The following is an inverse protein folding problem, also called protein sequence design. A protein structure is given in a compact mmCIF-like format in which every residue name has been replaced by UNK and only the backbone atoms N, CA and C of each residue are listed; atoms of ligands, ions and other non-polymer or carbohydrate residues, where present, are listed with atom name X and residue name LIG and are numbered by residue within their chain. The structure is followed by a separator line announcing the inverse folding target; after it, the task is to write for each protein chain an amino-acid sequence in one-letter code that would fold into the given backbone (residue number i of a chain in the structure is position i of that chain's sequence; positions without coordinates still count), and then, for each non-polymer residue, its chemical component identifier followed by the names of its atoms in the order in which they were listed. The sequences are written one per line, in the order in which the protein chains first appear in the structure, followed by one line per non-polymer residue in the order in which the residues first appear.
data_IF_617348605180
#
_entry.id   IF_617348605180
#
_cell.length_a   1.000
_cell.length_b   1.000
_cell.length_c   1.000
_cell.angle_alpha   90.00
_cell.angle_beta   90.00
_cell.angle_gamma   90.00
#
_symmetry.space_group_name_H-M   'P 1'
#
loop_
_entity.id
_entity.type
_entity.pdbx_description
1 polymer ?
#
# COMPACT_ATOMS: atom_id res chain seq x y z
N UNK A 1 47.69 62.20 48.55
CA UNK A 1 48.27 61.00 48.49
C UNK A 1 47.56 59.91 47.31
N UNK A 2 48.46 59.21 47.07
CA UNK A 2 48.41 57.83 46.13
C UNK A 2 47.70 57.26 45.18
N UNK A 3 48.30 57.54 43.67
CA UNK A 3 47.98 56.88 42.91
C UNK A 3 47.23 55.46 42.42
N UNK A 4 46.42 55.27 41.05
CA UNK A 4 46.60 54.59 40.60
C UNK A 4 45.17 54.41 39.63
N UNK A 5 45.18 54.53 38.13
CA UNK A 5 45.66 53.47 36.87
C UNK A 5 44.91 52.79 36.56
N UNK A 6 44.61 52.59 35.48
CA UNK A 6 44.25 51.67 34.45
C UNK A 6 42.65 52.28 33.74
N UNK A 7 42.88 52.28 32.52
CA UNK A 7 42.27 51.51 31.24
C UNK A 7 40.72 50.93 30.50
N UNK A 8 40.59 51.51 30.29
CA UNK A 8 40.47 51.39 28.43
C UNK A 8 39.38 50.25 28.25
N UNK A 9 38.81 50.73 27.52
CA UNK A 9 38.01 50.00 26.25
C UNK A 9 37.50 48.72 25.85
N UNK A 10 35.85 48.50 25.77
CA UNK A 10 35.61 47.23 24.38
C UNK A 10 34.36 47.31 24.25
N UNK A 11 34.43 47.95 23.02
CA UNK A 11 33.24 47.65 22.16
C UNK A 11 33.22 46.34 22.13
N UNK A 12 31.81 45.74 22.42
CA UNK A 12 31.66 43.65 22.50
C UNK A 12 29.96 44.48 21.18
N UNK A 13 31.00 43.98 19.87
CA UNK A 13 29.90 44.02 18.82
C UNK A 13 29.36 42.68 18.80
N UNK A 14 28.18 42.31 19.42
CA UNK A 14 27.41 41.20 19.73
C UNK A 14 27.18 40.83 17.82
N UNK A 15 28.04 40.69 17.35
CA UNK A 15 28.05 39.26 16.60
C UNK A 15 26.40 38.80 16.52
N UNK A 16 25.29 39.16 16.52
CA UNK A 16 24.31 37.91 16.46
C UNK A 16 25.35 37.43 14.80
N UNK A 17 24.75 36.06 15.55
CA UNK A 17 25.03 34.83 14.18
C UNK A 17 23.58 34.86 14.10
N UNK A 18 23.01 35.22 12.56
CA UNK A 18 22.33 34.92 12.09
C UNK A 18 22.52 33.45 11.88
N UNK A 19 21.96 32.69 12.69
CA UNK A 19 21.97 30.95 12.61
C UNK A 19 20.00 31.19 12.95
N UNK A 20 19.82 31.87 11.72
CA UNK A 20 18.00 31.54 12.12
C UNK A 20 17.61 30.96 11.20
N UNK A 21 16.86 30.01 10.95
CA UNK A 21 16.29 29.21 10.57
C UNK A 21 16.40 29.07 8.79
N UNK A 22 16.98 27.31 8.60
CA UNK A 22 16.63 26.75 7.70
C UNK A 22 17.27 25.80 8.18
N UNK A 23 16.22 24.29 8.22
CA UNK A 23 16.62 23.19 8.98
C UNK A 23 17.51 22.24 8.56
N UNK A 24 17.65 21.78 7.06
CA UNK A 24 18.63 21.44 6.60
C UNK A 24 19.52 22.48 5.40
N UNK A 25 21.02 22.32 5.02
CA UNK A 25 21.39 23.09 4.06
C UNK A 25 20.43 22.19 2.46
N UNK A 26 20.38 23.39 1.71
CA UNK A 26 20.11 23.09 0.32
C UNK A 26 21.42 21.88 -0.40
N UNK A 27 20.59 20.59 -0.86
CA UNK A 27 21.24 20.17 -1.35
C UNK A 27 20.86 19.59 -3.09
N UNK A 28 20.59 20.67 -3.63
CA UNK A 28 19.91 20.81 -5.16
C UNK A 28 20.88 20.19 -5.78
N UNK A 29 22.00 20.74 -5.71
CA UNK A 29 23.08 20.32 -6.61
C UNK A 29 23.39 18.89 -6.32
N UNK A 30 23.89 18.56 -5.31
CA UNK A 30 24.02 17.06 -4.34
C UNK A 30 22.97 15.97 -5.56
N UNK A 31 21.80 16.83 -5.33
CA UNK A 31 20.52 15.79 -5.85
C UNK A 31 21.06 15.85 -7.77
N UNK A 32 20.68 16.86 -7.91
CA UNK A 32 21.30 16.85 -9.71
C UNK A 32 22.72 16.12 -9.92
N UNK A 33 23.96 15.85 -9.26
CA UNK A 33 24.99 15.23 -9.35
C UNK A 33 24.54 13.83 -9.15
N UNK A 34 23.70 13.27 -8.51
CA UNK A 34 23.19 12.17 -8.29
C UNK A 34 22.36 11.50 -9.51
N UNK A 35 21.49 12.36 -10.36
CA UNK A 35 20.94 12.19 -11.31
C UNK A 35 22.38 11.92 -12.60
N UNK A 36 22.62 12.83 -12.80
CA UNK A 36 24.18 12.54 -14.16
C UNK A 36 24.83 11.94 -13.49
N UNK A 37 24.72 11.35 -12.45
CA UNK A 37 25.42 10.24 -12.80
C UNK A 37 24.99 8.60 -12.56
N UNK A 38 23.39 8.63 -12.20
CA UNK A 38 22.36 7.46 -12.72
C UNK A 38 21.94 7.55 -14.41
N UNK A 39 22.02 8.96 -14.76
CA UNK A 39 21.95 8.71 -16.53
C UNK A 39 22.88 8.06 -17.23
N UNK A 40 24.58 8.44 -17.02
CA UNK A 40 25.46 8.01 -17.87
C UNK A 40 25.56 6.14 -17.65
N UNK A 41 25.12 6.03 -16.70
CA UNK A 41 25.01 4.44 -16.51
C UNK A 41 24.64 3.26 -17.54
N UNK A 42 24.99 2.54 -17.70
CA UNK A 42 24.52 1.90 -19.10
C UNK A 42 23.37 0.87 -18.69
N UNK A 43 22.48 0.86 -20.04
CA UNK A 43 20.62 0.64 -19.54
C UNK A 43 19.90 1.27 -19.04
N UNK A 44 20.31 2.94 -18.60
CA UNK A 44 19.08 3.89 -18.41
C UNK A 44 19.07 4.79 -19.33
N UNK A 45 17.47 4.88 -19.74
CA UNK A 45 17.42 5.57 -21.03
C UNK A 45 16.86 7.04 -20.31
N UNK A 46 15.98 6.81 -19.17
CA UNK A 46 15.37 8.30 -18.49
C UNK A 46 15.88 8.43 -17.33
N UNK A 47 15.61 9.28 -16.49
CA UNK A 47 15.97 10.16 -14.76
C UNK A 47 14.83 10.97 -14.91
N UNK A 48 13.96 10.77 -13.90
CA UNK A 48 13.37 12.15 -13.30
C UNK A 48 13.30 12.31 -12.30
N UNK A 49 14.02 13.31 -11.78
CA UNK A 49 14.76 14.25 -10.55
C UNK A 49 13.54 14.66 -10.29
N UNK A 50 12.64 14.38 -8.59
CA UNK A 50 11.89 15.53 -7.73
C UNK A 50 12.68 16.05 -6.84
N UNK A 51 13.05 17.28 -6.76
CA UNK A 51 13.95 17.84 -5.09
C UNK A 51 12.97 19.00 -5.04
N UNK A 52 12.97 19.00 -3.49
CA UNK A 52 11.67 19.94 -2.41
C UNK A 52 12.56 20.38 -1.66
N UNK A 53 13.02 21.71 -1.40
CA UNK A 53 13.68 21.69 0.43
C UNK A 53 12.53 22.83 0.88
N UNK A 54 11.39 22.22 1.13
CA UNK A 54 10.29 23.27 1.99
C UNK A 54 10.70 23.45 3.41
N UNK A 55 10.54 24.31 3.76
CA UNK A 55 10.33 25.05 5.73
C UNK A 55 8.90 24.14 5.71
N UNK A 56 8.20 24.12 5.26
CA UNK A 56 6.60 23.67 5.96
C UNK A 56 6.81 22.01 5.69
N UNK A 57 7.18 21.51 4.35
CA UNK A 57 6.93 19.94 4.31
C UNK A 57 8.31 19.44 4.22
N UNK A 58 9.37 19.88 4.57
CA UNK A 58 10.90 19.38 4.85
C UNK A 58 11.27 19.36 3.17
N UNK A 59 12.38 18.58 2.93
CA UNK A 59 13.28 18.43 1.89
C UNK A 59 12.71 17.06 1.56
N UNK A 60 12.40 17.39 0.34
CA UNK A 60 11.78 15.69 -0.62
C UNK A 60 12.57 15.23 -1.32
N UNK A 61 13.25 14.34 -1.86
CA UNK A 61 14.29 13.83 -2.81
C UNK A 61 13.43 11.97 -3.35
N UNK A 62 13.04 12.49 -4.69
CA UNK A 62 12.26 11.36 -5.69
C UNK A 62 12.85 11.21 -6.91
N UNK A 63 13.45 9.92 -7.25
CA UNK A 63 14.44 9.72 -7.91
C UNK A 63 14.07 8.54 -8.93
N UNK A 64 13.09 8.67 -10.64
CA UNK A 64 12.43 7.26 -10.82
C UNK A 64 13.54 7.27 -12.15
N UNK A 65 13.79 6.36 -12.43
CA UNK A 65 14.86 5.97 -13.29
C UNK A 65 14.17 4.58 -14.59
N UNK A 66 13.97 5.21 -15.51
CA UNK A 66 13.59 3.80 -16.77
C UNK A 66 14.35 3.08 -16.98
N UNK A 67 14.46 1.57 -17.18
CA UNK A 67 15.65 0.55 -17.72
C UNK A 67 14.45 -0.35 -17.94
N UNK A 68 13.76 -0.09 -18.79
CA UNK A 68 12.77 -1.02 -19.42
C UNK A 68 13.16 -2.27 -19.85
N UNK A 69 14.20 -1.98 -20.77
CA UNK A 69 15.01 -2.40 -21.62
C UNK A 69 16.77 -2.83 -21.13
N UNK A 70 16.93 -2.75 -20.21
CA UNK A 70 18.23 -3.06 -19.76
C UNK A 70 18.31 -4.45 -18.92
N UNK A 71 19.16 -5.42 -18.18
CA UNK A 71 19.49 -6.80 -18.45
C UNK A 71 19.08 -6.10 -16.82
N UNK A 72 19.31 -7.58 -16.06
CA UNK A 72 18.89 -7.65 -14.37
C UNK A 72 20.11 -7.32 -13.65
N UNK A 73 21.33 -7.51 -14.23
CA UNK A 73 22.68 -7.15 -13.89
C UNK A 73 22.57 -5.68 -14.01
N UNK A 74 22.40 -5.02 -15.02
CA UNK A 74 22.64 -3.41 -15.51
C UNK A 74 21.55 -2.50 -13.74
N UNK A 75 20.32 -3.40 -13.64
CA UNK A 75 19.23 -2.73 -12.79
C UNK A 75 20.20 -2.99 -11.76
N UNK A 76 21.25 -4.14 -10.98
CA UNK A 76 21.42 -4.75 -9.92
C UNK A 76 22.31 -3.35 -9.62
N UNK A 77 23.62 -3.05 -10.82
CA UNK A 77 24.41 -1.96 -10.83
C UNK A 77 23.65 -1.09 -10.44
N UNK A 78 22.65 -0.26 -11.15
CA UNK A 78 21.91 1.19 -11.20
C UNK A 78 21.56 0.99 -9.86
N UNK A 79 21.04 0.24 -8.71
CA UNK A 79 20.86 0.39 -7.27
C UNK A 79 21.62 0.04 -6.64
N UNK A 80 22.62 -0.74 -6.52
CA UNK A 80 24.08 -0.36 -5.56
C UNK A 80 24.71 1.27 -6.04
N UNK A 81 24.59 1.42 -7.07
CA UNK A 81 24.88 2.73 -7.28
C UNK A 81 24.20 3.76 -6.07
N UNK A 82 22.76 3.97 -6.77
CA UNK A 82 22.20 5.04 -5.77
C UNK A 82 21.74 4.91 -4.47
N UNK A 83 21.99 3.32 -3.88
CA UNK A 83 22.31 3.63 -2.30
C UNK A 83 23.49 3.96 -2.06
N UNK A 84 24.79 3.90 -2.59
CA UNK A 84 26.27 4.38 -2.46
C UNK A 84 25.62 5.79 -2.75
N UNK A 85 25.07 6.43 -3.31
CA UNK A 85 25.33 7.58 -3.49
C UNK A 85 24.25 9.00 -2.71
N UNK A 86 22.93 8.02 -2.65
CA UNK A 86 22.12 8.78 -1.57
C UNK A 86 22.32 8.42 -0.31
N UNK A 87 23.36 7.57 0.01
CA UNK A 87 24.19 7.37 1.63
C UNK A 87 23.33 7.55 2.75
N UNK A 88 24.38 8.38 3.70
CA UNK A 88 23.49 9.05 5.27
C UNK A 88 23.30 10.05 4.91
N UNK A 89 23.08 10.66 3.81
CA UNK A 89 23.28 12.15 3.56
C UNK A 89 21.84 12.44 3.26
N UNK A 90 20.67 11.40 2.93
CA UNK A 90 19.76 11.81 2.30
C UNK A 90 18.87 10.70 3.36
N UNK A 91 19.08 10.22 4.31
CA UNK A 91 18.83 9.35 4.61
C UNK A 91 17.67 10.01 5.77
N UNK A 92 17.82 11.03 5.73
CA UNK A 92 16.89 12.07 6.73
C UNK A 92 16.16 12.45 6.11
N UNK A 93 15.96 12.66 4.72
CA UNK A 93 14.68 13.06 4.11
C UNK A 93 13.66 12.13 3.66
N UNK A 94 12.36 12.68 3.59
CA UNK A 94 11.28 12.07 2.34
C UNK A 94 12.12 11.54 1.18
N UNK A 95 12.08 10.50 1.11
CA UNK A 95 12.75 9.89 -0.12
C UNK A 95 12.40 8.76 -0.81
N UNK A 96 12.24 8.64 -2.08
CA UNK A 96 12.07 7.37 -2.54
C UNK A 96 12.96 7.41 -4.03
N UNK A 97 12.90 6.07 -4.56
CA UNK A 97 13.42 5.54 -5.59
C UNK A 97 12.41 4.62 -6.49
N UNK A 98 12.17 4.64 -7.71
CA UNK A 98 11.26 3.85 -8.69
C UNK A 98 12.01 3.65 -10.07
N UNK A 99 12.49 2.16 -10.04
CA UNK A 99 13.03 1.85 -11.13
C UNK A 99 12.51 1.14 -12.50
N UNK A 100 11.87 1.87 -13.06
CA UNK A 100 10.79 0.86 -14.34
C UNK A 100 11.98 0.00 -14.75
N UNK A 101 11.44 -1.68 -14.44
CA UNK A 101 12.27 -2.66 -14.75
C UNK A 101 11.37 -3.25 -16.16
N UNK A 102 9.97 -2.82 -16.33
CA UNK A 102 9.25 -3.37 -18.06
C UNK A 102 7.85 -2.27 -18.01
N UNK A 103 7.39 -2.51 -19.20
CA UNK A 103 6.91 -1.86 -19.45
C UNK A 103 5.12 -2.51 -17.84
N UNK A 104 4.63 -1.11 -18.11
CA UNK A 104 3.74 -1.23 -16.35
C UNK A 104 4.58 -1.71 -15.14
N UNK A 105 5.60 -1.96 -15.12
CA UNK A 105 6.73 -2.94 -14.15
C UNK A 105 8.09 -2.22 -13.62
N UNK A 106 7.30 -2.36 -12.28
CA UNK A 106 8.78 -1.47 -11.38
C UNK A 106 8.87 -1.87 -10.06
N UNK A 107 10.27 -1.52 -9.63
CA UNK A 107 10.75 -1.56 -8.13
C UNK A 107 11.13 -0.19 -7.62
N UNK A 108 10.55 -0.14 -6.33
CA UNK A 108 9.88 0.89 -5.39
C UNK A 108 10.90 0.77 -4.05
N UNK A 109 11.65 2.06 -3.16
CA UNK A 109 12.03 2.04 -2.09
C UNK A 109 11.90 3.58 -1.91
N UNK A 110 11.39 3.76 -0.58
CA UNK A 110 11.14 4.16 0.49
C UNK A 110 12.75 4.49 1.02
N UNK A 111 13.47 3.72 1.60
CA UNK A 111 14.78 3.30 2.00
C UNK A 111 15.14 2.85 1.13
N UNK A 112 16.68 1.88 1.18
CA UNK A 112 17.60 1.48 0.51
C UNK A 112 16.89 0.16 -0.40
N UNK A 113 17.90 0.24 -1.64
CA UNK A 113 16.92 -0.78 -2.32
C UNK A 113 17.75 -2.15 -1.76
N UNK A 114 16.87 -3.29 -2.35
CA UNK A 114 17.37 -4.94 -1.51
C UNK A 114 18.83 -4.95 -2.16
N UNK A 115 19.68 -5.54 -1.49
CA UNK A 115 21.23 -5.73 -1.98
C UNK A 115 21.22 -7.11 -3.48
N UNK A 116 19.79 -7.80 -3.46
CA UNK A 116 19.67 -8.56 -4.41
C UNK A 116 18.84 -7.86 -5.44
N UNK A 117 18.76 -6.78 -5.46
CA UNK A 117 17.85 -6.01 -6.75
C UNK A 117 17.93 -6.82 -7.57
N UNK A 118 19.40 -7.50 -8.79
CA UNK A 118 19.34 -7.73 -9.72
C UNK A 118 18.29 -9.22 -10.03
N UNK A 119 18.63 -10.20 -8.89
CA UNK A 119 17.48 -11.02 -8.70
C UNK A 119 16.19 -11.09 -8.71
N UNK A 120 15.56 -9.67 -7.92
CA UNK A 120 14.43 -9.32 -7.89
C UNK A 120 13.56 -8.39 -8.90
N UNK A 121 14.46 -7.82 -9.37
CA UNK A 121 14.23 -7.50 -11.22
C UNK A 121 13.62 -8.89 -11.80
N UNK A 122 14.67 -9.64 -11.91
CA UNK A 122 14.21 -10.99 -13.05
C UNK A 122 12.94 -11.45 -12.60
N UNK A 123 12.31 -11.85 -10.92
CA UNK A 123 11.33 -11.93 -10.37
C UNK A 123 10.06 -11.05 -10.62
N UNK A 124 10.21 -9.59 -10.46
CA UNK A 124 9.51 -8.76 -11.12
C UNK A 124 8.91 -8.87 -12.44
N UNK A 125 10.03 -9.23 -13.18
CA UNK A 125 9.68 -8.78 -14.81
C UNK A 125 8.76 -10.31 -15.08
N UNK A 126 9.18 -11.33 -14.65
CA UNK A 126 8.35 -12.79 -14.36
C UNK A 126 7.08 -12.33 -13.91
N UNK A 127 6.76 -11.72 -12.95
CA UNK A 127 5.15 -11.11 -12.25
C UNK A 127 4.07 -10.61 -13.42
N UNK A 128 5.38 -9.46 -14.18
CA UNK A 128 4.72 -9.18 -15.22
C UNK A 128 4.13 -9.66 -16.07
N UNK A 129 4.67 -10.76 -16.35
CA UNK A 129 4.64 -11.73 -18.06
C UNK A 129 2.88 -12.41 -17.06
N UNK A 130 2.68 -13.17 -16.45
CA UNK A 130 2.73 -14.30 -15.57
C UNK A 130 0.82 -13.54 -15.05
N UNK A 131 1.40 -12.17 -14.74
CA UNK A 131 0.37 -11.51 -13.99
C UNK A 131 0.05 -9.96 -15.05
N UNK A 132 -0.41 -10.23 -16.09
CA UNK A 132 -0.68 -8.45 -16.87
C UNK A 132 -1.64 -7.80 -16.07
N UNK A 133 -1.01 -6.16 -16.18
CA UNK A 133 -1.86 -5.56 -15.29
C UNK A 133 -1.29 -4.21 -16.27
N UNK A 134 -2.07 -2.62 -15.38
CA UNK A 134 -1.34 -1.92 -16.08
C UNK A 134 -0.35 -1.06 -14.88
N UNK A 135 -0.60 -1.50 -13.65
CA UNK A 135 0.72 -1.10 -12.80
C UNK A 135 1.41 -2.35 -11.78
N UNK A 136 2.11 -2.54 -11.95
CA UNK A 136 2.72 -3.98 -11.11
C UNK A 136 4.10 -3.25 -10.53
N UNK A 137 4.64 -2.81 -9.13
CA UNK A 137 5.05 -2.46 -8.09
C UNK A 137 5.65 -3.27 -7.38
N UNK A 138 6.85 -3.70 -7.20
CA UNK A 138 7.25 -4.61 -5.51
C UNK A 138 7.90 -3.21 -4.92
N UNK A 139 7.47 -3.14 -3.81
CA UNK A 139 8.39 -1.88 -2.86
C UNK A 139 8.79 -2.18 -1.94
N UNK A 140 9.60 -1.79 -1.23
CA UNK A 140 10.18 -1.15 0.47
C UNK A 140 9.88 -0.17 0.76
N UNK A 141 9.29 -0.50 2.10
CA UNK A 141 9.38 0.74 3.16
C UNK A 141 10.43 1.00 4.07
N UNK A 142 9.83 1.90 4.71
CA UNK A 142 11.32 2.46 5.61
C UNK A 142 11.40 1.42 7.38
N UNK A 143 10.12 0.56 7.21
CA UNK A 143 10.27 -0.58 8.71
C UNK A 143 10.88 -1.54 7.90
N UNK A 144 11.10 -2.62 8.94
CA UNK A 144 11.70 -3.67 9.26
C UNK A 144 10.79 -4.62 8.24
N UNK A 145 10.94 -5.21 7.08
CA UNK A 145 10.49 -6.38 6.08
C UNK A 145 9.18 -5.88 5.89
N UNK A 146 8.85 -4.55 5.80
CA UNK A 146 8.18 -3.77 4.86
C UNK A 146 8.52 -3.99 3.36
N UNK A 147 8.04 -4.74 2.86
CA UNK A 147 7.65 -5.28 1.58
C UNK A 147 6.61 -5.53 0.96
N UNK A 148 5.99 -5.16 -0.15
CA UNK A 148 4.54 -4.73 -0.79
C UNK A 148 4.79 -5.08 -2.21
N UNK A 149 4.03 -6.14 -2.59
CA UNK A 149 3.60 -5.97 -4.38
C UNK A 149 1.80 -5.73 -4.47
N UNK A 150 1.97 -4.46 -5.22
CA UNK A 150 0.78 -4.07 -5.80
C UNK A 150 0.70 -4.38 -7.16
N UNK A 151 -0.13 -4.36 -7.40
CA UNK A 151 -1.04 -4.85 -8.92
C UNK A 151 -2.11 -3.96 -8.77
N UNK A 152 -2.24 -3.08 -10.27
CA UNK A 152 -3.59 -2.29 -10.24
C UNK A 152 -3.69 -2.20 -11.88
N UNK A 153 -5.20 -3.13 -11.64
CA UNK A 153 -5.54 -3.19 -13.40
C UNK A 153 -5.39 -4.63 -13.56
N UNK A 154 -5.37 -5.67 -12.79
CA UNK A 154 -4.82 -6.43 -13.15
C UNK A 154 -5.82 -7.06 -14.14
N UNK A 155 -6.06 -8.36 -15.06
CA UNK A 155 -6.57 -8.84 -16.24
C UNK A 155 -7.49 -10.09 -15.77
N UNK A 156 -6.54 -10.91 -14.60
CA UNK A 156 -7.18 -11.66 -13.84
C UNK A 156 -6.76 -11.70 -12.45
N UNK A 157 -7.44 -11.43 -11.39
CA UNK A 157 -6.85 -10.53 -9.88
C UNK A 157 -6.73 -12.30 -9.14
N UNK A 158 -7.34 -12.87 -9.00
CA UNK A 158 -7.25 -14.13 -8.45
C UNK A 158 -6.25 -14.89 -8.99
N UNK A 159 -5.72 -15.05 -9.89
CA UNK A 159 -4.69 -15.54 -10.65
C UNK A 159 -3.31 -14.63 -10.18
N UNK A 160 -3.27 -13.69 -10.41
CA UNK A 160 -2.14 -12.49 -10.06
C UNK A 160 -2.04 -12.85 -8.73
N UNK A 161 -2.67 -13.15 -7.46
CA UNK A 161 -2.47 -13.58 -6.48
C UNK A 161 -1.59 -14.98 -6.21
N UNK A 162 -2.29 -15.50 -6.89
CA UNK A 162 -1.42 -16.93 -6.64
C UNK A 162 -0.06 -16.88 -7.72
N UNK A 163 0.09 -16.23 -8.66
CA UNK A 163 1.61 -15.60 -9.37
C UNK A 163 2.38 -15.29 -8.45
N UNK A 164 2.14 -14.10 -7.69
CA UNK A 164 2.73 -13.64 -6.75
C UNK A 164 3.31 -14.88 -5.73
N UNK A 165 2.42 -15.47 -4.47
CA UNK A 165 2.91 -16.90 -3.98
C UNK A 165 3.52 -17.59 -4.46
N UNK A 166 3.46 -17.85 -6.04
CA UNK A 166 4.39 -18.74 -6.53
C UNK A 166 5.60 -18.05 -6.95
N UNK A 167 5.61 -17.09 -7.31
CA UNK A 167 6.80 -15.90 -7.85
C UNK A 167 7.83 -16.07 -6.98
N UNK A 168 7.61 -15.45 -5.46
CA UNK A 168 7.99 -15.33 -4.90
C UNK A 168 7.94 -16.41 -3.32
N UNK A 169 7.69 -16.84 -3.27
CA UNK A 169 7.75 -18.15 -2.22
C UNK A 169 8.70 -18.34 -1.26
N UNK A 170 10.03 -17.91 -2.02
CA UNK A 170 11.12 -17.94 -1.32
C UNK A 170 11.36 -16.90 -0.85
N UNK A 171 10.66 -15.48 -0.77
CA UNK A 171 11.13 -13.91 -0.12
C UNK A 171 9.73 -13.49 -0.41
N UNK A 172 8.73 -14.28 0.53
CA UNK A 172 7.15 -13.56 0.14
C UNK A 172 6.90 -12.25 0.61
N UNK A 173 6.28 -11.65 0.30
CA UNK A 173 5.87 -9.96 0.24
C UNK A 173 5.20 -9.82 2.08
N UNK A 174 5.44 -8.71 2.38
CA UNK A 174 4.75 -8.77 4.04
C UNK A 174 3.35 -8.63 3.45
N UNK A 175 2.88 -7.93 2.66
CA UNK A 175 1.55 -7.28 2.08
C UNK A 175 1.41 -7.15 0.73
N UNK A 176 -0.01 -7.68 0.12
CA UNK A 176 -0.39 -7.62 -1.62
C UNK A 176 -1.30 -7.12 -1.65
N UNK A 177 -1.49 -6.58 -2.30
CA UNK A 177 -2.60 -5.58 -2.97
C UNK A 177 -2.81 -6.17 -4.48
N UNK A 178 -3.76 -6.63 -4.93
CA UNK A 178 -4.43 -6.70 -6.13
C UNK A 178 -5.49 -6.17 -6.49
N UNK A 179 -6.31 -5.11 -7.23
CA UNK A 179 -7.14 -4.73 -7.92
C UNK A 179 -7.27 -4.66 -9.80
N UNK A 180 -8.54 -5.58 -9.46
CA UNK A 180 -8.96 -5.91 -10.87
C UNK A 180 -9.23 -4.31 -12.11
N UNK A 181 -8.88 -4.98 -12.72
CA UNK A 181 -9.20 -3.72 -14.15
C UNK A 181 -11.05 -3.27 -13.89
N UNK A 182 -11.72 -4.54 -13.98
CA UNK A 182 -13.11 -3.77 -13.39
C UNK A 182 -13.48 -4.44 -12.22
N UNK A 183 -13.19 -3.51 -11.32
CA UNK A 183 -13.61 -3.22 -9.89
C UNK A 183 -15.04 -3.70 -9.61
N UNK A 184 -16.26 -3.53 -10.56
CA UNK A 184 -17.64 -3.93 -10.46
C UNK A 184 -17.93 -5.38 -10.51
N UNK A 185 -17.03 -6.16 -11.65
CA UNK A 185 -16.93 -7.58 -11.50
C UNK A 185 -16.16 -8.20 -11.14
N UNK A 186 -15.32 -7.66 -10.96
CA UNK A 186 -14.09 -8.88 -10.39
C UNK A 186 -13.60 -8.02 -9.13
N UNK A 187 -12.98 -9.43 -8.11
CA UNK A 187 -12.69 -8.92 -6.28
C UNK A 187 -11.40 -7.97 -6.55
N UNK A 188 -11.37 -7.26 -5.62
CA UNK A 188 -10.00 -6.81 -4.93
C UNK A 188 -9.57 -7.34 -4.23
N UNK A 189 -8.40 -7.91 -3.89
CA UNK A 189 -7.58 -8.17 -2.60
C UNK A 189 -6.67 -7.08 -2.00
N UNK A 190 -6.80 -6.99 -0.56
CA UNK A 190 -6.00 -6.57 -0.12
C UNK A 190 -5.82 -7.40 0.84
N UNK A 191 -4.21 -7.92 1.12
CA UNK A 191 -3.28 -9.23 1.78
C UNK A 191 -2.13 -8.57 2.78
N UNK A 192 -2.72 -8.40 4.01
CA UNK A 192 -1.71 -7.48 4.94
C UNK A 192 -0.80 -8.87 5.79
N UNK A 193 0.04 -8.52 6.52
CA UNK A 193 1.06 -9.74 6.71
C UNK A 193 1.21 -11.18 5.88
N UNK A 194 2.21 -12.03 6.38
CA UNK A 194 2.41 -13.21 5.55
C UNK A 194 1.23 -13.98 4.87
N UNK A 195 1.01 -14.45 4.09
CA UNK A 195 -0.05 -15.06 3.28
C UNK A 195 0.72 -16.55 2.40
N UNK A 196 -0.06 -16.89 2.90
CA UNK A 196 0.33 -18.49 2.37
C UNK A 196 -0.84 -19.14 1.06
N UNK A 197 0.36 -20.26 0.19
CA UNK A 197 -0.85 -21.32 -0.71
C UNK A 197 -2.01 -21.84 0.48
N UNK A 198 -1.92 -22.24 1.77
CA UNK A 198 -2.91 -22.82 2.49
C UNK A 198 -3.79 -21.64 2.69
N UNK A 199 -3.36 -20.68 3.05
CA UNK A 199 -4.74 -19.50 3.61
C UNK A 199 -5.30 -19.46 2.22
N UNK A 200 -4.80 -18.95 0.85
CA UNK A 200 -5.40 -18.91 -0.18
C UNK A 200 -6.43 -19.78 -0.30
N UNK A 201 -6.01 -21.25 -0.53
CA UNK A 201 -6.93 -22.52 -0.74
C UNK A 201 -8.20 -22.32 0.26
N UNK A 202 -7.74 -21.89 1.38
CA UNK A 202 -8.83 -22.09 2.87
C UNK A 202 -10.09 -20.67 1.98
N UNK A 203 -9.58 -19.63 1.56
CA UNK A 203 -10.33 -18.52 1.48
C UNK A 203 -11.12 -19.00 0.30
N UNK A 204 -10.62 -19.49 -0.73
CA UNK A 204 -11.33 -20.09 -1.84
C UNK A 204 -12.41 -21.00 -1.02
N UNK A 205 -12.24 -21.70 -0.44
CA UNK A 205 -12.96 -22.70 -0.16
C UNK A 205 -14.07 -22.15 0.83
N UNK A 206 -13.79 -20.78 1.52
CA UNK A 206 -15.37 -19.87 1.88
C UNK A 206 -15.70 -19.34 1.38
N UNK A 207 -15.00 -18.40 0.64
CA UNK A 207 -15.86 -17.84 -1.07
C UNK A 207 -16.82 -19.09 -1.32
N UNK A 208 -16.41 -19.68 -2.03
CA UNK A 208 -16.91 -21.29 -2.68
C UNK A 208 -18.59 -21.79 -1.73
N UNK A 209 -18.34 -21.52 -0.12
CA UNK A 209 -19.34 -21.97 0.64
C UNK A 209 -20.07 -20.96 1.11
N UNK A 210 -19.74 -19.65 0.57
CA UNK A 210 -20.70 -18.48 0.86
C UNK A 210 -21.50 -17.76 -0.39
N UNK A 211 -21.38 -18.56 -1.10
CA UNK A 211 -22.14 -18.73 -2.46
C UNK A 211 -23.70 -18.65 -2.60
N UNK A 212 -24.53 -17.71 -2.63
CA UNK A 212 -24.37 -17.25 -3.82
C UNK A 212 -23.47 -15.48 -3.63
N UNK A 213 -23.13 -15.36 -2.53
CA UNK A 213 -22.50 -14.04 -2.49
C UNK A 213 -21.38 -13.66 -3.36
N UNK A 214 -21.98 -12.49 -3.97
CA UNK A 214 -20.39 -12.27 -4.64
C UNK A 214 -19.20 -11.21 -4.10
N UNK A 215 -18.02 -11.85 -4.15
CA UNK A 215 -16.97 -11.42 -3.83
C UNK A 215 -16.48 -9.63 -4.66
N UNK A 216 -16.57 -8.64 -3.99
CA UNK A 216 -16.15 -7.31 -4.27
C UNK A 216 -14.65 -7.04 -3.67
N UNK A 217 -14.07 -7.04 -1.87
CA UNK A 217 -13.47 -6.63 -1.94
C UNK A 217 -13.30 -7.76 -0.41
N UNK A 218 -12.37 -8.59 -0.85
CA UNK A 218 -11.12 -9.49 -0.02
C UNK A 218 -10.14 -9.01 0.85
N UNK A 219 -10.45 -8.20 2.16
CA UNK A 219 -9.91 -8.34 3.05
C UNK A 219 -9.07 -9.11 3.59
N UNK A 220 -7.55 -9.34 3.57
CA UNK A 220 -7.32 -10.62 4.47
C UNK A 220 -5.88 -10.19 5.56
N UNK A 221 -6.06 -10.75 6.66
CA UNK A 221 -4.95 -10.14 7.84
C UNK A 221 -4.54 -11.56 8.20
N UNK A 222 -3.32 -11.82 8.34
CA UNK A 222 -3.10 -13.01 9.19
C UNK A 222 -3.70 -14.35 8.62
N UNK A 223 -3.70 -14.40 7.30
CA UNK A 223 -4.22 -15.44 6.83
C UNK A 223 -6.14 -15.64 6.83
N UNK A 224 -6.42 -14.45 7.85
CA UNK A 224 -8.06 -14.85 7.75
C UNK A 224 -8.56 -13.70 6.60
N UNK A 225 -9.64 -13.69 6.24
CA UNK A 225 -10.70 -12.21 5.84
C UNK A 225 -10.80 -11.65 6.92
N UNK A 226 -10.30 -10.45 6.96
CA UNK A 226 -11.06 -9.55 8.18
C UNK A 226 -11.99 -8.35 7.42
N UNK A 227 -11.98 -8.36 6.58
CA UNK A 227 -12.82 -7.30 5.35
C UNK A 227 -13.48 -7.95 4.29
N UNK A 228 -14.92 -8.10 4.16
CA UNK A 228 -15.33 -8.80 3.26
C UNK A 228 -16.67 -7.97 2.09
N UNK A 229 -16.80 -7.25 1.47
CA UNK A 229 -17.25 -6.86 0.59
C UNK A 229 -17.92 -7.61 -0.57
N UNK A 230 -19.51 -7.43 -0.46
CA UNK A 230 -20.07 -8.67 -1.31
C UNK A 230 -21.36 -8.47 -2.20
N UNK A 231 -22.05 -8.75 -3.17
CA UNK A 231 -23.10 -8.44 -3.91
C UNK A 231 -24.09 -9.66 -3.07
N UNK A 232 -25.62 -9.30 -3.52
CA UNK A 232 -26.17 -9.73 -2.47
C UNK A 232 -27.33 -9.98 -3.60
N UNK A 233 -27.78 -11.49 -4.08
CA UNK A 233 -28.45 -11.19 -5.69
C UNK A 233 -29.65 -11.10 -5.40
N UNK A 234 -30.39 -10.59 -4.47
CA UNK A 234 -32.57 -10.78 -4.36
C UNK A 234 -32.23 -10.35 -2.96
N UNK A 235 -33.10 -9.02 -2.91
CA UNK A 235 -33.71 -8.51 -1.84
C UNK A 235 -34.64 -9.74 -0.83
N UNK A 236 -35.12 -10.60 -1.63
CA UNK A 236 -35.65 -11.86 -0.89
C UNK A 236 -35.26 -12.60 0.01
N UNK A 237 -33.86 -13.18 -0.44
CA UNK A 237 -32.74 -14.23 0.09
C UNK A 237 -31.87 -13.20 0.70
N UNK A 238 -31.75 -12.11 1.00
CA UNK A 238 -30.64 -11.17 1.37
C UNK A 238 -30.39 -11.58 2.85
N UNK A 239 -31.20 -11.67 3.92
CA UNK A 239 -30.86 -12.28 5.22
C UNK A 239 -30.34 -13.74 5.27
N UNK A 240 -30.64 -14.82 4.43
CA UNK A 240 -30.34 -15.99 4.74
C UNK A 240 -28.97 -16.34 3.81
N UNK A 241 -28.30 -15.28 2.46
CA UNK A 241 -27.30 -15.22 2.14
C UNK A 241 -26.50 -14.42 2.93
N UNK A 242 -26.37 -13.44 3.67
CA UNK A 242 -25.83 -12.64 4.44
C UNK A 242 -25.42 -13.79 5.82
N UNK A 243 -25.98 -14.14 6.53
CA UNK A 243 -26.02 -15.32 7.57
C UNK A 243 -25.30 -16.65 6.73
N UNK A 244 -25.63 -17.30 5.82
CA UNK A 244 -24.47 -18.14 5.32
C UNK A 244 -23.18 -17.56 4.59
N UNK A 245 -23.04 -16.31 4.40
CA UNK A 245 -21.79 -15.90 3.91
C UNK A 245 -21.08 -15.91 5.66
N UNK A 246 -21.63 -15.14 6.56
CA UNK A 246 -21.13 -15.14 7.77
C UNK A 246 -20.41 -16.61 8.47
N UNK A 247 -21.41 -17.24 8.52
CA UNK A 247 -20.84 -18.90 8.77
C UNK A 247 -19.53 -19.44 7.66
N UNK A 248 -19.50 -19.27 6.68
CA UNK A 248 -18.98 -19.95 5.57
C UNK A 248 -17.49 -19.43 5.63
N UNK A 249 -17.64 -17.74 5.73
CA UNK A 249 -16.18 -17.11 6.13
C UNK A 249 -15.42 -17.41 7.83
N UNK A 250 -16.42 -18.33 8.51
CA UNK A 250 -16.27 -18.18 10.31
C UNK A 250 -15.92 -17.29 11.26
N UNK A 251 -16.65 -16.36 10.84
CA UNK A 251 -16.69 -15.05 11.08
C UNK A 251 -17.43 -15.24 12.92
N UNK A 252 -16.34 -14.18 13.47
CA UNK A 252 -17.00 -14.29 14.96
C UNK A 252 -15.96 -13.92 15.87
N UNK A 253 -15.26 -14.01 17.41
CA UNK A 253 -14.69 -13.30 18.28
C UNK A 253 -13.17 -13.50 17.42
N UNK A 254 -12.88 -15.01 17.44
CA UNK A 254 -11.96 -15.33 16.97
C UNK A 254 -11.54 -15.31 15.78
N UNK A 255 -12.19 -14.69 14.44
CA UNK A 255 -11.71 -14.70 12.96
C UNK A 255 -13.00 -13.16 13.33
N UNK A 256 -12.59 -11.90 13.76
CA UNK A 256 -13.39 -10.91 13.63
C UNK A 256 -13.55 -10.35 11.78
N UNK A 257 -14.59 -10.04 10.82
CA UNK A 257 -15.04 -9.70 10.28
C UNK A 257 -16.01 -8.08 9.85
N UNK A 258 -15.02 -7.64 9.22
CA UNK A 258 -15.89 -6.55 8.82
C UNK A 258 -16.81 -6.60 7.66
N UNK A 259 -18.22 -7.05 7.39
CA UNK A 259 -19.14 -7.02 6.14
C UNK A 259 -19.48 -5.98 5.93
N UNK A 260 -19.77 -6.09 4.40
CA UNK A 260 -20.51 -4.92 3.99
C UNK A 260 -21.34 -5.38 2.10
N UNK A 261 -22.06 -5.48 1.80
CA UNK A 261 -23.02 -5.60 1.46
C UNK A 261 -24.07 -4.44 -0.20
N UNK A 262 -24.02 -5.08 -0.51
CA UNK A 262 -24.92 -4.30 -2.05
C UNK A 262 -26.18 -5.19 -2.90
N UNK A 263 -27.00 -3.78 -3.00
CA UNK A 263 -28.08 -5.37 -3.99
C UNK A 263 -27.30 -5.83 -5.29
N UNK A 264 -27.53 -6.42 -5.73
CA UNK A 264 -27.27 -7.46 -7.32
C UNK A 264 -27.66 -5.57 -8.30
N UNK A 265 -26.51 -5.49 -9.20
CA UNK A 265 -27.24 -4.35 -10.09
C UNK A 265 -26.29 -3.22 -9.39
N UNK A 266 -26.50 -2.51 -8.24
CA UNK A 266 -26.31 -1.37 -7.75
C UNK A 266 -25.02 -1.06 -8.29
N UNK A 267 -24.41 -0.39 -8.77
CA UNK A 267 -23.20 -0.17 -9.42
C UNK A 267 -21.80 1.18 -8.79
N UNK A 268 -22.70 0.66 -7.87
CA UNK A 268 -21.74 1.15 -6.16
C UNK A 268 -20.03 0.64 -6.90
N UNK A 269 -19.39 2.06 -6.25
CA UNK A 269 -17.62 1.70 -6.85
C UNK A 269 -17.24 1.93 -5.48
N UNK A 270 -15.75 1.21 -5.44
CA UNK A 270 -15.18 1.17 -4.36
C UNK A 270 -14.82 2.72 -3.62
N UNK A 271 -15.24 3.56 -4.22
CA UNK A 271 -15.54 5.11 -3.31
C UNK A 271 -16.77 5.54 -3.52
N UNK A 272 -17.36 4.78 -4.15
CA UNK A 272 -18.94 5.39 -4.00
C UNK A 272 -20.04 4.64 -3.75
N UNK A 273 -19.86 3.26 -2.73
CA UNK A 273 -20.77 1.72 -3.19
C UNK A 273 -22.18 2.70 -2.19
N UNK A 274 -23.38 2.55 -2.78
CA UNK A 274 -24.20 2.95 -2.15
C UNK A 274 -24.62 1.12 -1.87
N UNK A 275 -23.69 1.08 -0.31
CA UNK A 275 -23.94 -0.07 0.53
C UNK A 275 -25.89 -0.61 0.82
N UNK A 276 -26.07 -1.75 0.71
CA UNK A 276 -27.19 -2.34 1.43
C UNK A 276 -27.42 -2.01 3.09
N UNK A 277 -25.94 -2.21 3.19
CA UNK A 277 -25.69 -2.69 4.93
C UNK A 277 -24.21 -2.94 4.86
N UNK A 278 -23.73 -2.91 6.27
CA UNK A 278 -22.80 -3.45 7.03
C UNK A 278 -22.71 -3.38 8.54
N UNK A 279 -22.03 -4.40 8.63
CA UNK A 279 -21.91 -5.35 9.93
C UNK A 279 -20.57 -5.60 10.42
N UNK A 280 -20.27 -5.66 11.73
CA UNK A 280 -18.87 -5.86 12.54
C UNK A 280 -19.29 -7.19 13.11
N UNK A 281 -18.43 -8.54 12.81
CA UNK A 281 -18.86 -9.35 13.51
C UNK A 281 -17.58 -9.78 14.23
N UNK A 282 -18.01 -10.28 15.46
CA UNK A 282 -16.97 -10.47 16.43
C UNK A 282 -16.09 -9.46 17.14
N UNK A 283 -16.02 -8.11 16.41
CA UNK A 283 -15.08 -7.44 17.10
C UNK A 283 -16.31 -6.13 17.34
N UNK A 284 -16.23 -4.69 18.18
CA UNK A 284 -16.53 -3.42 18.09
C UNK A 284 -15.83 -2.41 17.84
N UNK A 285 -15.26 -2.29 16.73
CA UNK A 285 -14.55 -1.28 16.15
C UNK A 285 -14.85 -0.78 14.68
N UNK A 286 -15.56 0.17 14.45
CA UNK A 286 -16.20 0.30 13.11
C UNK A 286 -14.51 1.62 13.02
N UNK A 287 -13.54 1.29 12.51
CA UNK A 287 -12.60 1.99 11.99
C UNK A 287 -12.74 3.57 11.40
N UNK A 288 -14.07 3.99 10.73
CA UNK A 288 -14.38 5.15 10.35
C UNK A 288 -16.05 5.34 10.75
N UNK A 289 -16.01 5.24 11.94
CA UNK A 289 -17.57 5.57 12.80
C UNK A 289 -18.51 4.62 11.88
N UNK A 290 -20.22 4.36 11.99
CA UNK A 290 -21.27 4.31 11.44
C UNK A 290 -21.61 4.96 10.12
N UNK A 291 -21.17 5.52 9.20
CA UNK A 291 -21.37 6.01 7.80
C UNK A 291 -23.00 5.86 7.34
N UNK A 292 -23.35 5.19 8.23
CA UNK A 292 -25.62 5.01 7.92
C UNK A 292 -26.08 5.83 8.77
N UNK A 293 -25.32 6.50 9.60
CA UNK A 293 -25.87 7.92 10.00
C UNK A 293 -25.54 9.08 9.55
N UNK A 294 -24.26 8.93 8.76
CA UNK A 294 -24.02 10.13 7.83
C UNK A 294 -24.60 10.06 6.03
N UNK A 295 -25.43 8.76 5.60
CA UNK A 295 -25.80 8.70 4.32
C UNK A 295 -26.90 7.62 4.90
N UNK A 296 -28.05 7.97 4.91
CA UNK A 296 -29.48 7.35 5.64
C UNK A 296 -29.36 6.23 4.39
N UNK A 297 -29.60 4.89 5.21
CA UNK A 297 -29.87 3.76 4.30
C UNK A 297 -31.49 3.88 4.09
N UNK A 298 -31.99 3.15 2.71
CA UNK A 298 -33.67 2.91 2.24
C UNK A 298 -33.58 2.10 3.90
N UNK A 299 -35.33 2.29 4.63
CA UNK A 299 -35.95 1.89 5.59
C UNK A 299 -35.82 0.44 5.41
N UNK A 300 -35.78 -0.54 4.47
CA UNK A 300 -35.72 -1.91 4.67
C UNK A 300 -34.10 -2.56 4.54
N UNK A 301 -33.07 -2.14 4.19
CA UNK A 301 -31.62 -2.53 4.33
C UNK A 301 -31.31 -1.90 5.33
N UNK A 302 -31.64 -0.55 5.97
CA UNK A 302 -31.73 -0.48 7.90
C UNK A 302 -32.33 -1.59 8.84
N UNK A 303 -33.14 -2.07 8.43
CA UNK A 303 -34.06 -2.60 9.06
C UNK A 303 -33.50 -4.71 8.88
N UNK A 304 -32.92 -4.81 7.66
CA UNK A 304 -31.73 -5.96 7.58
C UNK A 304 -30.43 -5.90 8.48
N UNK A 305 -30.20 -4.58 8.02
CA UNK A 305 -28.83 -4.21 9.04
C UNK A 305 -29.03 -4.27 9.97
N UNK A 306 -29.94 -3.77 10.79
CA UNK A 306 -30.25 -4.36 12.36
C UNK A 306 -30.50 -5.49 12.85
N UNK A 307 -30.99 -6.12 11.70
CA UNK A 307 -31.57 -7.99 12.06
C UNK A 307 -30.02 -8.32 12.25
N UNK A 308 -29.04 -7.97 11.12
CA UNK A 308 -27.79 -8.66 11.29
C UNK A 308 -27.26 -8.50 12.44
N UNK A 309 -27.05 -6.87 12.60
CA UNK A 309 -26.20 -6.54 13.58
C UNK A 309 -27.15 -7.19 15.34
N UNK A 310 -28.02 -6.94 15.17
CA UNK A 310 -28.38 -7.66 16.67
C UNK A 310 -28.28 -9.32 16.88
N UNK A 311 -28.20 -9.47 15.75
CA UNK A 311 -27.69 -11.42 15.86
C UNK A 311 -26.17 -11.96 16.02
N UNK A 312 -25.53 -10.77 15.13
CA UNK A 312 -24.49 -11.36 15.12
C UNK A 312 -23.12 -10.32 15.13
N UNK A 313 -23.63 -9.25 15.80
CA UNK A 313 -22.40 -7.61 15.75
C UNK A 313 -22.30 -8.12 17.20
N UNK A 314 -20.96 -8.44 18.13
CA UNK A 314 -20.51 -8.66 19.58
C UNK A 314 -20.68 -7.28 20.24
N UNK A 315 -20.82 -6.53 19.68
CA UNK A 315 -21.31 -4.75 20.65
C UNK A 315 -22.45 -5.72 21.24
N UNK A 316 -21.67 -4.66 22.93
CA UNK A 316 -23.14 -4.40 23.89
C UNK A 316 -24.26 -4.13 23.42
N UNK A 317 -25.19 -4.87 23.78
CA UNK A 317 -26.47 -3.68 23.30
C UNK A 317 -27.00 -3.19 24.86
#
# INVERSE_FOLDING_TARGET
MRFAAGAAALLVAVMVGVSGCTGAPDREQEAVDIKNRIVAMPGVSEVDLIYNNGIIEGTRFQLKVDMAQATDQQVGAVAAELDELRGKDFAKFDQSVKIVVGEDTSISASADLPDDTEQLTGLVRRLGVEAPARDIMWSVGSAPDSTEVQILEAQHPDHAVDAILRIFADRPPRDIEVSAANRVADPHWMIFNRFTPADKQRIEQQLVAAAPADPGWIGVRDGWIDHFTFGVPTRETAYDDIVRTIHALKAGPEHPVSLTWAWDGDRARYDEPRWAGRAMIGKCEYVNGDRTKSEPLLPEALALQQRIRDEFDTCLK
#
